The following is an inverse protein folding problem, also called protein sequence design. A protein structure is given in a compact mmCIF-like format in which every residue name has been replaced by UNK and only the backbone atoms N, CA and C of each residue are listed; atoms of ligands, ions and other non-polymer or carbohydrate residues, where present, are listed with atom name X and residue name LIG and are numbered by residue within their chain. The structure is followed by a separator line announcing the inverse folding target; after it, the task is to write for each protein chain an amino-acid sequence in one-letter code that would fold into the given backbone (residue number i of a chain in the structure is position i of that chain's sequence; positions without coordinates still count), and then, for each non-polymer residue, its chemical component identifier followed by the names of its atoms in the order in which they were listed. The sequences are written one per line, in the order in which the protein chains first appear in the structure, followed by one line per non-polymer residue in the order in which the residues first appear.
data_IF_413178063534
#
_entry.id   IF_413178063534
#
_cell.length_a   1.000
_cell.length_b   1.000
_cell.length_c   1.000
_cell.angle_alpha   90.00
_cell.angle_beta   90.00
_cell.angle_gamma   90.00
#
_symmetry.space_group_name_H-M   'P 1'
#
loop_
_entity.id
_entity.type
_entity.pdbx_description
1 polymer ?
#
# COMPACT_ATOMS: atom_id res chain seq x y z
N UNK A 1 1.91 20.51 -7.59
CA UNK A 1 0.85 20.10 -6.96
C UNK A 1 0.68 21.28 -5.83
N UNK A 2 1.58 20.35 -4.85
CA UNK A 2 1.25 20.76 -3.24
C UNK A 2 2.26 22.41 -3.47
N UNK A 3 2.73 22.87 -4.34
CA UNK A 3 4.27 24.33 -3.68
C UNK A 3 2.82 25.60 -3.68
N UNK A 4 1.74 25.39 -2.51
CA UNK A 4 1.21 26.70 -2.81
C UNK A 4 1.37 27.41 -1.10
N UNK A 5 1.30 28.63 -0.83
CA UNK A 5 1.68 28.99 0.35
C UNK A 5 0.52 29.41 0.84
N UNK A 6 -0.27 29.16 1.92
CA UNK A 6 -1.15 29.56 2.38
C UNK A 6 -1.25 30.63 3.92
N UNK A 7 -1.51 31.37 4.78
CA UNK A 7 -0.98 32.89 5.62
C UNK A 7 -1.54 33.53 5.65
N UNK A 8 -1.34 34.68 6.57
CA UNK A 8 -2.03 36.01 6.81
C UNK A 8 -1.11 36.65 5.75
N UNK A 9 -1.24 37.48 4.86
CA UNK A 9 -1.22 37.59 3.24
C UNK A 9 -1.22 36.93 2.27
N UNK A 10 -1.27 35.68 2.18
CA UNK A 10 -0.83 34.93 1.23
C UNK A 10 -2.23 33.84 0.74
N UNK A 11 -2.63 33.46 0.13
CA UNK A 11 -4.23 32.93 -0.45
C UNK A 11 -3.99 31.95 -1.33
N UNK A 12 -2.83 31.06 -1.11
CA UNK A 12 -2.62 29.89 -2.13
C UNK A 12 -1.39 30.38 -3.38
N UNK A 13 -0.73 31.12 -3.40
CA UNK A 13 0.23 31.79 -4.11
C UNK A 13 1.20 30.49 -3.93
N UNK A 14 1.42 30.39 -5.34
CA UNK A 14 2.82 29.42 -5.73
C UNK A 14 4.26 30.22 -5.21
N UNK A 15 5.01 29.17 -4.80
CA UNK A 15 6.03 29.20 -3.84
C UNK A 15 7.16 28.43 -3.86
N UNK A 16 7.17 27.70 -5.07
CA UNK A 16 8.23 26.50 -5.20
C UNK A 16 9.57 26.27 -4.45
N UNK A 17 10.72 27.87 -5.06
CA UNK A 17 11.64 27.43 -4.42
C UNK A 17 11.69 27.86 -2.73
N UNK A 18 10.63 28.29 -2.23
CA UNK A 18 10.68 28.13 -0.95
C UNK A 18 9.76 27.06 -0.51
N UNK A 19 9.33 26.32 -0.58
CA UNK A 19 8.99 25.11 -0.70
C UNK A 19 9.95 23.84 -0.59
N UNK A 20 11.00 24.09 -1.59
CA UNK A 20 12.14 23.05 -1.60
C UNK A 20 13.44 23.44 -0.66
N UNK A 21 12.82 24.76 -0.15
CA UNK A 21 14.08 25.09 0.57
C UNK A 21 13.74 24.80 2.01
N UNK A 22 12.49 24.47 2.19
CA UNK A 22 12.10 23.86 3.96
C UNK A 22 12.02 22.12 3.62
N UNK A 23 11.78 21.44 2.58
CA UNK A 23 11.95 20.30 2.21
C UNK A 23 13.42 19.76 2.96
N UNK A 24 14.28 20.92 2.07
CA UNK A 24 15.66 20.31 2.53
C UNK A 24 16.38 20.53 4.15
N UNK A 25 15.34 20.76 5.05
CA UNK A 25 15.57 21.27 6.13
C UNK A 25 14.70 20.35 7.13
N UNK A 26 13.99 19.39 6.32
CA UNK A 26 12.93 18.73 7.17
C UNK A 26 13.76 17.25 7.67
N UNK A 27 14.60 17.30 9.17
CA UNK A 27 14.50 15.96 9.23
C UNK A 27 13.65 14.73 10.14
N UNK A 28 12.48 15.71 10.02
CA UNK A 28 11.48 14.11 10.46
C UNK A 28 10.03 14.54 9.61
N UNK A 29 9.26 13.62 9.36
CA UNK A 29 7.64 13.87 9.06
C UNK A 29 7.40 12.93 9.74
N UNK A 30 5.82 13.54 9.54
CA UNK A 30 4.88 12.90 10.65
C UNK A 30 3.41 12.83 9.96
N UNK A 31 2.71 11.67 10.00
CA UNK A 31 1.17 11.83 9.69
C UNK A 31 0.63 10.75 10.58
N UNK A 32 -0.58 11.34 11.31
CA UNK A 32 -1.27 11.20 12.22
C UNK A 32 -2.56 10.50 11.95
N UNK A 33 -2.87 9.42 12.27
CA UNK A 33 -4.11 7.94 12.28
C UNK A 33 -4.79 8.43 13.54
N UNK A 34 -5.97 9.06 13.45
CA UNK A 34 -6.90 8.91 14.19
C UNK A 34 -8.04 8.07 14.55
N UNK A 35 -8.44 7.21 13.81
CA UNK A 35 -9.35 6.42 13.29
C UNK A 35 -8.85 4.98 13.25
N UNK A 36 -9.75 3.84 14.05
CA UNK A 36 -8.97 2.37 13.51
C UNK A 36 -9.53 1.86 12.61
N UNK A 37 -10.78 2.63 12.32
CA UNK A 37 -11.64 2.03 11.08
C UNK A 37 -11.08 1.69 9.43
N UNK A 38 -9.78 3.14 9.45
CA UNK A 38 -9.18 2.76 8.31
C UNK A 38 -7.50 3.01 8.79
N UNK A 39 -6.44 2.95 7.89
CA UNK A 39 -5.02 2.72 8.00
C UNK A 39 -4.66 3.34 6.70
N UNK A 40 -3.16 3.49 6.57
CA UNK A 40 -2.32 3.80 5.83
C UNK A 40 -2.32 3.14 4.45
N UNK A 41 -2.91 1.85 4.72
CA UNK A 41 -3.00 0.62 3.25
C UNK A 41 -4.32 0.25 3.17
N UNK A 42 -5.86 1.50 3.36
CA UNK A 42 -6.73 1.78 3.03
C UNK A 42 -7.56 2.48 1.83
N UNK A 43 -5.99 3.74 1.54
CA UNK A 43 -6.41 5.06 0.55
C UNK A 43 -5.26 4.83 -0.16
N UNK A 44 -5.60 5.76 -1.35
CA UNK A 44 -3.91 5.90 -2.35
C UNK A 44 -3.83 7.26 -1.48
N UNK A 45 -4.90 8.17 -0.66
CA UNK A 45 -4.34 9.69 -0.23
C UNK A 45 -3.12 9.42 0.81
N UNK A 46 -3.09 8.66 1.83
CA UNK A 46 -1.91 8.04 2.80
C UNK A 46 -0.82 8.28 1.81
N UNK A 47 -0.59 7.77 0.88
CA UNK A 47 0.99 7.33 0.47
C UNK A 47 1.19 9.20 -0.77
N UNK A 48 -0.02 9.47 -1.56
CA UNK A 48 0.23 9.96 -2.00
C UNK A 48 0.35 11.89 -1.69
N UNK A 49 -0.33 11.63 -0.63
CA UNK A 49 0.26 12.60 0.36
C UNK A 49 1.46 12.90 1.69
N UNK A 50 1.53 11.44 2.17
CA UNK A 50 2.49 11.49 2.99
C UNK A 50 3.93 10.88 2.60
N UNK A 51 3.68 9.72 1.90
CA UNK A 51 4.92 8.66 0.96
C UNK A 51 5.24 10.05 0.09
N UNK A 52 4.58 10.99 -0.76
CA UNK A 52 4.92 11.72 -1.61
C UNK A 52 5.81 13.32 -1.19
N UNK A 53 5.19 13.30 0.24
CA UNK A 53 6.24 14.31 1.29
C UNK A 53 7.55 13.89 1.82
N UNK A 54 7.53 11.96 2.28
CA UNK A 54 8.81 11.85 2.10
C UNK A 54 9.50 11.68 1.39
N UNK A 55 9.36 11.21 -0.28
CA UNK A 55 9.78 11.12 -1.63
C UNK A 55 10.08 13.09 -1.91
N UNK A 56 9.46 13.67 -1.76
CA UNK A 56 9.74 15.60 -2.05
C UNK A 56 11.11 15.56 -1.08
N UNK A 57 10.57 15.46 0.24
CA UNK A 57 12.10 15.82 1.16
C UNK A 57 13.17 15.16 0.82
N UNK A 58 13.16 13.68 0.40
CA UNK A 58 14.66 12.99 0.38
C UNK A 58 15.07 13.33 -1.23
N UNK A 59 13.97 13.94 -2.27
CA UNK A 59 14.78 13.85 -3.34
C UNK A 59 15.51 15.60 -3.04
N UNK A 60 15.23 16.26 -2.08
CA UNK A 60 15.54 17.34 -2.17
C UNK A 60 17.22 17.76 -0.87
N UNK A 61 16.88 16.50 -0.45
CA UNK A 61 17.79 16.43 0.88
C UNK A 61 19.26 15.48 0.55
N UNK A 62 18.52 14.91 -0.40
CA UNK A 62 19.81 13.48 -0.50
C UNK A 62 19.54 12.58 0.23
N UNK A 63 19.02 12.48 1.33
CA UNK A 63 18.70 11.44 2.19
C UNK A 63 17.33 11.61 2.71
N UNK A 64 16.52 10.17 2.85
CA UNK A 64 15.33 9.88 3.40
C UNK A 64 15.26 10.53 5.17
N UNK A 65 14.01 11.22 5.49
CA UNK A 65 13.97 11.85 6.65
C UNK A 65 13.34 10.99 7.61
N UNK A 66 13.50 10.88 8.61
CA UNK A 66 12.86 10.02 9.57
C UNK A 66 11.21 10.17 9.41
N UNK A 67 10.36 9.08 9.25
CA UNK A 67 9.06 9.04 8.81
C UNK A 67 8.79 8.41 9.85
N UNK A 68 7.60 9.58 10.54
CA UNK A 68 6.81 8.71 11.91
C UNK A 68 5.07 8.63 11.10
N UNK A 69 4.76 7.51 12.20
CA UNK A 69 3.25 7.74 12.12
C UNK A 69 2.85 7.95 13.35
N UNK A 70 1.79 9.28 13.91
CA UNK A 70 0.84 8.68 15.28
C UNK A 70 -0.57 8.35 15.19
N UNK A 71 -0.43 7.09 15.81
CA UNK A 71 -1.53 6.08 16.10
C UNK A 71 -2.03 7.25 17.09
N UNK A 72 -3.81 7.82 17.56
CA UNK A 72 -4.31 8.98 18.25
C UNK A 72 -6.05 8.48 18.24
N UNK A 73 -5.63 7.15 17.67
CA UNK A 73 -7.34 6.74 17.99
C UNK A 73 -7.65 6.33 18.93
N UNK A 74 -6.92 6.07 20.06
CA UNK A 74 -7.00 5.96 21.39
C UNK A 74 -6.69 6.90 21.96
N UNK A 75 -7.23 8.34 22.47
CA UNK A 75 -6.71 9.72 22.94
C UNK A 75 -6.26 9.28 23.97
N UNK A 76 -6.28 7.91 25.03
CA UNK A 76 -5.73 7.58 26.50
C UNK A 76 -4.34 7.03 26.07
N UNK A 77 -3.95 7.09 24.85
CA UNK A 77 -3.22 5.46 24.64
C UNK A 77 -2.55 6.55 23.28
N UNK A 78 -1.83 7.42 23.07
CA UNK A 78 -1.32 7.66 21.90
C UNK A 78 -0.21 6.53 21.65
N UNK A 79 0.13 6.76 20.35
CA UNK A 79 1.25 5.80 20.20
C UNK A 79 1.76 6.58 18.78
N UNK A 80 3.41 6.22 18.91
CA UNK A 80 4.02 6.99 17.55
C UNK A 80 5.16 5.66 17.40
N UNK A 81 4.77 5.21 15.40
CA UNK A 81 5.60 4.25 15.44
C UNK A 81 6.36 5.10 14.54
N UNK A 82 7.43 4.13 13.61
CA UNK A 82 8.12 4.22 11.96
C UNK A 82 6.82 4.34 11.22
N UNK A 83 7.00 4.71 9.75
CA UNK A 83 6.24 4.14 8.98
C UNK A 83 6.38 2.85 8.45
N UNK A 84 7.56 2.80 8.90
CA UNK A 84 7.64 1.19 8.31
C UNK A 84 7.28 -0.04 9.33
N UNK A 85 7.51 0.16 10.66
CA UNK A 85 6.60 -0.16 11.54
C UNK A 85 5.12 -0.54 11.73
N UNK A 86 4.29 0.56 11.40
CA UNK A 86 3.09 0.95 11.21
C UNK A 86 2.78 0.07 9.82
N UNK A 87 3.81 0.12 8.72
CA UNK A 87 3.36 -0.57 7.72
C UNK A 87 3.33 -2.47 8.08
N UNK A 88 4.37 -2.77 8.90
CA UNK A 88 4.21 -4.09 9.48
C UNK A 88 3.39 -4.45 10.35
N UNK A 89 2.49 -3.41 10.94
CA UNK A 89 1.80 -3.38 11.89
C UNK A 89 0.42 -3.50 11.40
N UNK A 90 0.08 -2.90 10.37
CA UNK A 90 -1.35 -2.90 9.43
C UNK A 90 -1.03 -4.57 8.65
N UNK A 91 -0.17 -4.46 8.23
CA UNK A 91 -0.11 -5.95 7.42
C UNK A 91 -0.56 -7.41 8.32
N UNK A 92 -0.06 -7.42 9.43
CA UNK A 92 -0.21 -8.13 10.43
C UNK A 92 -1.34 -8.14 11.11
N UNK A 93 -1.42 -6.87 11.72
CA UNK A 93 -3.33 -7.06 12.20
C UNK A 93 -4.46 -7.07 11.33
N UNK A 94 -4.47 -6.69 10.04
CA UNK A 94 -5.93 -6.23 8.54
C UNK A 94 -5.10 -7.14 7.89
N UNK A 95 -4.26 -7.12 7.10
CA UNK A 95 -4.04 -7.13 5.36
C UNK A 95 -3.57 -8.98 5.58
N UNK A 96 -3.36 -9.81 6.37
CA UNK A 96 -2.78 -11.27 6.33
C UNK A 96 -3.27 -11.35 7.75
N UNK A 97 -4.31 -10.82 8.73
CA UNK A 97 -5.06 -11.40 8.95
C UNK A 97 -6.56 -12.29 9.14
N UNK A 98 -6.80 -13.47 9.13
CA UNK A 98 -7.40 -14.79 9.17
C UNK A 98 -8.76 -14.09 9.52
N UNK A 99 -8.76 -13.14 10.65
CA UNK A 99 -10.11 -12.91 11.20
C UNK A 99 -11.07 -11.96 10.00
N UNK A 100 -9.34 -11.26 9.24
CA UNK A 100 -10.12 -10.05 8.45
C UNK A 100 -10.62 -10.43 7.21
N UNK A 101 -9.96 -11.64 6.94
CA UNK A 101 -9.70 -12.00 5.18
C UNK A 101 -11.08 -12.69 5.07
N UNK A 102 -11.52 -13.92 6.67
CA UNK A 102 -12.67 -13.93 6.32
C UNK A 102 -13.94 -13.40 6.64
N UNK A 103 -13.69 -11.74 7.24
CA UNK A 103 -14.66 -10.71 7.47
C UNK A 103 -15.02 -10.39 5.80
N UNK A 104 -13.73 -10.34 4.99
CA UNK A 104 -14.15 -9.76 3.76
C UNK A 104 -14.56 -10.99 2.47
N UNK A 105 -14.49 -11.79 3.06
CA UNK A 105 -14.82 -13.27 2.07
C UNK A 105 -17.04 -13.47 2.28
N UNK A 106 -17.41 -12.73 3.40
CA UNK A 106 -18.83 -12.74 3.30
C UNK A 106 -19.31 -11.74 2.42
N UNK A 107 -18.62 -10.74 2.25
CA UNK A 107 -18.87 -9.93 1.22
C UNK A 107 -18.54 -10.19 -0.43
N UNK A 108 -18.35 -11.51 -0.48
CA UNK A 108 -18.28 -10.99 -2.21
C UNK A 108 -18.02 -10.43 -3.17
N UNK A 109 -18.29 -10.34 -4.36
CA UNK A 109 -17.59 -9.39 -5.31
C UNK A 109 -16.75 -7.90 -4.50
N UNK A 110 -17.66 -7.19 -3.47
CA UNK A 110 -17.14 -6.13 -3.10
C UNK A 110 -15.92 -6.46 -1.91
N UNK A 111 -16.01 -7.48 -1.22
CA UNK A 111 -15.06 -8.40 -0.60
C UNK A 111 -12.99 -8.36 -1.11
N UNK A 112 -13.47 -8.94 -2.42
CA UNK A 112 -12.66 -9.29 -3.77
C UNK A 112 -11.75 -8.50 -3.74
N UNK A 113 -13.11 -7.57 -4.12
CA UNK A 113 -12.60 -5.69 -4.60
C UNK A 113 -11.68 -5.00 -3.86
N UNK A 114 -12.34 -4.90 -2.55
CA UNK A 114 -11.32 -4.42 -1.42
C UNK A 114 -10.04 -4.98 -1.04
N UNK A 115 -9.61 -6.34 -1.04
CA UNK A 115 -8.53 -6.79 -0.99
C UNK A 115 -7.99 -6.19 -2.00
N UNK A 116 -8.17 -6.61 -3.38
CA UNK A 116 -7.56 -6.57 -4.85
C UNK A 116 -6.87 -4.65 -4.35
N UNK A 117 -7.94 -3.58 -4.27
CA UNK A 117 -7.24 -1.98 -3.99
C UNK A 117 -6.54 -2.18 -3.70
N UNK A 118 -6.49 -2.95 -2.11
CA UNK A 118 -5.12 -2.56 -1.28
C UNK A 118 -3.81 -2.85 -1.53
N UNK A 119 -3.90 -4.15 -2.80
CA UNK A 119 -2.73 -3.76 -3.16
C UNK A 119 -2.10 -2.61 -4.12
N UNK A 120 -2.82 -1.90 -4.69
CA UNK A 120 -2.58 -0.85 -5.68
C UNK A 120 -1.75 0.13 -4.19
N UNK A 121 -2.66 0.12 -3.24
CA UNK A 121 -2.36 1.07 -2.28
C UNK A 121 -0.54 0.88 -1.49
N UNK A 122 -0.22 -0.81 -1.38
CA UNK A 122 0.75 -1.09 -0.87
C UNK A 122 2.17 -1.26 -2.32
N UNK A 123 1.90 -1.30 -3.01
CA UNK A 123 2.39 -0.53 -4.54
C UNK A 123 3.14 0.67 -4.19
N UNK A 124 2.24 1.76 -3.84
CA UNK A 124 2.26 2.99 -3.94
C UNK A 124 2.73 3.56 -2.50
N UNK A 125 2.79 2.86 -1.57
CA UNK A 125 3.52 2.77 -0.32
C UNK A 125 4.97 2.78 -0.51
N UNK A 126 5.44 1.52 -1.27
CA UNK A 126 7.04 0.83 -1.26
C UNK A 126 7.57 1.96 -2.74
N UNK A 127 6.45 2.22 -3.47
CA UNK A 127 7.47 3.30 -4.60
C UNK A 127 7.62 4.55 -4.32
N UNK A 128 7.02 5.38 -3.01
CA UNK A 128 7.05 6.58 -2.32
C UNK A 128 8.10 6.28 -0.88
N UNK A 129 7.65 5.55 -0.10
CA UNK A 129 8.38 5.56 1.29
C UNK A 129 9.59 3.99 1.20
N UNK A 130 9.59 3.19 0.72
CA UNK A 130 10.39 1.68 0.83
C UNK A 130 9.80 1.19 1.99
N UNK A 131 8.78 1.05 2.61
CA UNK A 131 8.52 0.66 3.51
C UNK A 131 7.35 -0.72 3.66
N UNK A 132 7.62 -1.37 2.09
CA UNK A 132 7.40 -2.98 2.12
C UNK A 132 8.39 -3.45 1.85
N UNK A 133 8.70 -4.39 2.75
CA UNK A 133 9.87 -5.47 2.70
C UNK A 133 9.42 -6.49 1.75
N UNK A 134 10.45 -7.32 1.74
CA UNK A 134 10.33 -8.62 0.49
C UNK A 134 9.50 -9.82 1.44
N UNK A 135 9.13 -9.89 2.51
CA UNK A 135 8.42 -10.80 3.55
C UNK A 135 6.92 -10.40 3.70
N UNK A 136 6.79 -9.06 3.16
CA UNK A 136 5.24 -8.74 3.51
C UNK A 136 4.98 -8.80 1.85
N UNK A 137 5.54 -9.14 0.90
CA UNK A 137 5.04 -9.21 -0.19
C UNK A 137 4.39 -10.37 -0.51
N UNK A 138 5.92 -11.48 0.15
CA UNK A 138 5.37 -13.06 -0.09
C UNK A 138 4.09 -13.38 0.97
N UNK A 139 4.40 -12.55 1.90
CA UNK A 139 2.96 -13.19 2.95
C UNK A 139 1.59 -12.61 2.44
N UNK A 140 1.77 -11.66 1.49
CA UNK A 140 0.65 -11.40 0.40
C UNK A 140 -0.02 -12.49 -0.25
N UNK A 141 0.81 -12.73 -1.23
CA UNK A 141 1.81 -13.92 -1.95
C UNK A 141 0.76 -14.70 -1.59
N UNK A 142 1.02 -15.39 -0.30
CA UNK A 142 0.68 -16.77 0.39
C UNK A 142 -0.79 -16.50 0.57
N UNK A 143 -1.20 -15.76 1.34
CA UNK A 143 -2.41 -15.65 2.08
C UNK A 143 -3.58 -15.26 0.70
N UNK A 144 -3.33 -14.69 -0.42
CA UNK A 144 -4.10 -14.13 -1.81
C UNK A 144 -4.70 -15.17 -2.94
N UNK A 145 -2.71 -15.40 -2.94
CA UNK A 145 -2.93 -16.58 -4.52
C UNK A 145 -2.45 -17.96 -4.30
N UNK A 146 -1.34 -18.41 -3.07
CA UNK A 146 -1.09 -19.57 -3.02
C UNK A 146 -1.91 -20.34 -1.96
N UNK A 147 -3.22 -19.27 -1.00
CA UNK A 147 -4.13 -20.13 -0.43
C UNK A 147 -5.02 -20.78 -1.26
N UNK A 148 -5.38 -22.24 -1.47
CA UNK A 148 -6.22 -22.80 -2.22
C UNK A 148 -7.95 -22.62 -1.62
N UNK A 149 -8.45 -21.71 -0.67
CA UNK A 149 -9.61 -21.66 -0.54
C UNK A 149 -10.27 -20.43 -0.84
N UNK A 150 -8.96 -18.77 -0.64
CA UNK A 150 -8.84 -17.85 -1.28
C UNK A 150 -8.97 -17.21 -2.42
N UNK A 151 -7.89 -18.32 -3.46
CA UNK A 151 -7.89 -18.48 -4.53
C UNK A 151 -9.00 -19.26 -5.22
N UNK A 152 -9.74 -20.00 -4.74
CA UNK A 152 -10.53 -20.56 -5.37
C UNK A 152 -11.96 -19.80 -4.80
N UNK A 153 -12.57 -18.85 -3.77
CA UNK A 153 -13.39 -18.25 -3.60
C UNK A 153 -12.81 -16.99 -4.52
N UNK A 154 -12.05 -16.09 -4.79
CA UNK A 154 -12.08 -14.71 -5.37
C UNK A 154 -12.16 -15.69 -6.83
N UNK A 155 -12.05 -16.49 -7.58
CA UNK A 155 -12.14 -17.42 -8.82
C UNK A 155 -14.07 -17.01 -8.91
N UNK A 156 -14.28 -17.50 -8.11
CA UNK A 156 -15.84 -17.52 -8.02
C UNK A 156 -16.27 -16.30 -8.22
N UNK A 157 -15.78 -15.52 -7.30
CA UNK A 157 -16.78 -13.74 -6.98
C UNK A 157 -16.15 -12.91 -7.79
N UNK A 158 -15.03 -12.99 -8.07
CA UNK A 158 -14.29 -11.43 -8.67
C UNK A 158 -13.23 -11.58 -9.51
N UNK A 159 -12.54 -13.07 -10.53
CA UNK A 159 -11.95 -13.09 -10.58
C UNK A 159 -10.93 -12.12 -11.19
N UNK A 160 -11.47 -10.61 -11.94
CA UNK A 160 -10.51 -9.66 -12.46
C UNK A 160 -9.91 -9.33 -10.98
N UNK A 161 -10.49 -9.20 -9.94
CA UNK A 161 -9.33 -8.79 -8.41
C UNK A 161 -8.51 -9.92 -8.50
N UNK A 162 -8.58 -11.16 -8.49
CA UNK A 162 -7.44 -11.96 -8.27
C UNK A 162 -6.46 -11.92 -9.65
N UNK A 163 -6.81 -11.45 -10.64
CA UNK A 163 -6.09 -10.86 -11.53
C UNK A 163 -4.92 -9.85 -11.53
N UNK A 164 -5.94 -8.85 -11.02
CA UNK A 164 -4.89 -7.37 -10.09
C UNK A 164 -3.88 -7.50 -8.87
N UNK A 165 -4.19 -8.27 -8.27
CA UNK A 165 -3.16 -8.83 -7.18
C UNK A 165 -2.29 -9.65 -7.46
N UNK A 166 -2.15 -10.20 -8.55
CA UNK A 166 -1.22 -10.90 -9.05
C UNK A 166 -0.19 -10.01 -10.47
N UNK A 167 -1.05 -9.48 -10.71
CA UNK A 167 -0.62 -7.89 -11.88
C UNK A 167 0.58 -7.31 -11.02
N UNK A 168 -0.25 -7.08 -9.80
CA UNK A 168 0.26 -5.91 -8.77
C UNK A 168 1.89 -6.88 -8.36
N UNK A 169 1.71 -8.01 -7.58
CA UNK A 169 3.04 -8.85 -7.31
C UNK A 169 3.45 -8.97 -8.21
N UNK A 170 3.78 -8.95 -9.36
CA UNK A 170 4.26 -9.45 -10.59
C UNK A 170 5.01 -8.39 -10.90
N UNK A 171 4.32 -6.71 -10.85
CA UNK A 171 4.84 -5.22 -10.86
C UNK A 171 5.73 -5.42 -10.17
N UNK A 172 5.34 -5.67 -8.83
CA UNK A 172 6.85 -5.39 -7.79
C UNK A 172 8.25 -6.23 -7.99
N UNK A 173 7.65 -7.33 -8.63
CA UNK A 173 9.14 -8.07 -8.85
C UNK A 173 9.83 -7.21 -9.91
N UNK A 174 8.97 -6.97 -11.28
CA UNK A 174 9.36 -6.33 -12.32
C UNK A 174 10.48 -5.04 -12.18
N UNK A 175 9.78 -4.10 -11.17
CA UNK A 175 10.32 -2.83 -10.51
C UNK A 175 11.62 -3.30 -9.38
N UNK A 176 11.54 -4.54 -9.43
CA UNK A 176 13.03 -4.56 -7.92
C UNK A 176 11.94 -4.46 -6.63
N UNK A 177 11.06 -3.82 -6.49
CA UNK A 177 10.64 -3.96 -5.24
C UNK A 177 10.45 -4.99 -4.38
N UNK A 178 10.14 -5.92 -5.19
CA UNK A 178 10.24 -7.51 -4.31
C UNK A 178 11.09 -7.79 -4.93
N UNK A 179 12.03 -8.91 -4.32
CA UNK A 179 13.30 -10.41 -4.43
C UNK A 179 12.55 -11.21 -4.65
N UNK A 180 11.42 -11.68 -5.01
CA UNK A 180 10.81 -12.98 -5.05
C UNK A 180 11.94 -14.11 -5.61
N UNK A 181 11.97 -15.36 -5.09
CA UNK A 181 12.60 -16.52 -5.57
C UNK A 181 12.10 -16.87 -6.73
N UNK A 182 12.61 -17.59 -7.89
CA UNK A 182 12.58 -18.02 -9.01
C UNK A 182 11.39 -18.74 -9.26
N UNK A 183 11.35 -19.43 -8.18
CA UNK A 183 10.05 -20.32 -8.12
C UNK A 183 8.88 -19.97 -7.64
N UNK A 184 8.68 -18.74 -6.93
CA UNK A 184 7.69 -17.64 -6.64
C UNK A 184 6.94 -16.93 -7.51
N UNK A 185 7.85 -16.73 -8.28
CA UNK A 185 7.72 -15.63 -9.51
C UNK A 185 7.46 -16.15 -10.90
N UNK A 186 7.59 -17.87 -11.11
CA UNK A 186 7.04 -18.83 -11.60
C UNK A 186 5.64 -19.25 -11.28
N UNK A 187 5.87 -19.16 -10.07
CA UNK A 187 3.89 -19.52 -9.80
C UNK A 187 2.98 -18.23 -9.96
N UNK A 188 3.58 -17.21 -9.66
CA UNK A 188 2.51 -16.12 -10.19
C UNK A 188 1.98 -16.18 -11.39
N UNK A 189 3.29 -16.47 -12.14
CA UNK A 189 3.12 -16.12 -13.83
C UNK A 189 2.39 -17.34 -14.10
N UNK A 190 2.29 -18.32 -14.02
CA UNK A 190 1.29 -19.01 -14.01
C UNK A 190 -0.27 -19.34 -13.48
N UNK A 191 -0.26 -18.75 -12.49
CA UNK A 191 -1.57 -18.27 -11.60
C UNK A 191 -2.15 -17.33 -12.67
N UNK A 192 -1.20 -16.38 -12.97
CA UNK A 192 -1.53 -14.94 -13.70
C UNK A 192 -2.29 -16.07 -15.10
N UNK A 193 -1.62 -16.39 -16.09
CA UNK A 193 -2.02 -17.21 -17.32
C UNK A 193 -3.19 -17.91 -16.93
N UNK A 194 -3.38 -18.69 -15.89
CA UNK A 194 -4.51 -19.52 -15.55
C UNK A 194 -5.92 -18.66 -15.44
N UNK A 195 -5.41 -17.50 -14.55
CA UNK A 195 -6.79 -16.05 -14.24
C UNK A 195 -7.13 -15.88 -15.80
N UNK A 196 -6.60 -15.15 -16.52
CA UNK A 196 -6.47 -15.08 -17.82
C UNK A 196 -7.58 -15.42 -18.60
N UNK A 197 -7.12 -16.92 -18.46
CA UNK A 197 -8.30 -18.23 -19.64
C UNK A 197 -9.13 -17.88 -18.85
N UNK A 198 -9.60 -18.27 -17.62
CA UNK A 198 -10.93 -18.01 -16.93
C UNK A 198 -11.64 -17.32 -17.38
N UNK A 199 -10.69 -15.88 -17.50
CA UNK A 199 -11.96 -14.20 -17.76
C UNK A 199 -12.15 -14.16 -18.96
N UNK A 200 -11.11 -14.68 -20.15
CA UNK A 200 -11.24 -14.91 -21.48
C UNK A 200 -12.76 -15.88 -21.63
N UNK A 201 -12.71 -16.74 -21.32
CA UNK A 201 -13.46 -17.95 -21.55
C UNK A 201 -14.96 -17.25 -20.80
N UNK A 202 -15.27 -16.56 -19.82
CA UNK A 202 -16.54 -15.95 -19.41
C UNK A 202 -17.23 -14.23 -20.35
N UNK A 203 -16.32 -14.28 -20.85
CA UNK A 203 -16.69 -13.04 -21.12
C UNK A 203 -16.97 -13.60 -23.50
N UNK A 204 -16.61 -14.67 -23.70
CA UNK A 204 -17.09 -15.34 -24.70
C UNK A 204 -18.45 -16.01 -24.67
#
# INVERSE_FOLDING_TARGET
YSAHAYGRGSYGSSRPGTFRRLLGRMDVTVKNEDSREYDMMSCTDYYNYYGGLIVAASSVRGDQPLSLMGDASDPERVRVRSTAEEARHVLRARLVNPKWLRGMMRHGYKGAGDISHMMDVVLGWDATAGVIEDWMYEAVAEAYVLDPEMRQWMRQVNPHALQNILDKLLEAISRSMWRATPEMAQELRDSYLEIEGDIEERTE
#
